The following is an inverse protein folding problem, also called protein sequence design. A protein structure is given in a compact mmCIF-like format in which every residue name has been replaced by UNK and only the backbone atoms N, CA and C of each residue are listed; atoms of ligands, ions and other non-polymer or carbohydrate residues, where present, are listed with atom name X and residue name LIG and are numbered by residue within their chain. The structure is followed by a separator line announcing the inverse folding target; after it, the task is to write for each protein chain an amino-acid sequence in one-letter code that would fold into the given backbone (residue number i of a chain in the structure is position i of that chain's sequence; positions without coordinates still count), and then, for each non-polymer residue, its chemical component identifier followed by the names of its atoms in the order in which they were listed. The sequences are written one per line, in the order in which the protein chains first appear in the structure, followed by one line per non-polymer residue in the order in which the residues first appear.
data_IF_785197776936
#
_entry.id   IF_785197776936
#
_cell.length_a   1.000
_cell.length_b   1.000
_cell.length_c   1.000
_cell.angle_alpha   90.00
_cell.angle_beta   90.00
_cell.angle_gamma   90.00
#
_symmetry.space_group_name_H-M   'P 1'
#
loop_
_entity.id
_entity.type
_entity.pdbx_description
1 polymer ?
#
# COMPACT_ATOMS: atom_id res chain seq x y z
N UNK A 1 -17.20 -63.60 14.87
CA UNK A 1 -17.16 -62.69 15.25
C UNK A 1 -16.03 -61.73 15.05
N UNK A 2 -15.60 -61.12 14.50
CA UNK A 2 -14.47 -60.25 14.17
C UNK A 2 -14.38 -58.98 13.09
N UNK A 3 -16.17 -57.90 13.14
CA UNK A 3 -15.97 -57.01 12.49
C UNK A 3 -16.58 -55.68 13.10
N UNK A 4 -15.75 -55.35 14.71
CA UNK A 4 -16.27 -54.46 15.32
C UNK A 4 -15.30 -53.59 15.85
N UNK A 5 -14.23 -54.00 15.50
CA UNK A 5 -12.80 -53.26 15.83
C UNK A 5 -12.33 -52.31 14.58
N UNK A 6 -12.45 -52.78 13.46
CA UNK A 6 -12.24 -51.93 12.05
C UNK A 6 -12.67 -50.42 12.02
N UNK A 7 -13.73 -49.99 12.35
CA UNK A 7 -14.35 -48.56 12.85
C UNK A 7 -13.81 -47.86 13.46
N UNK A 8 -13.50 -48.43 14.75
CA UNK A 8 -12.82 -47.52 15.79
C UNK A 8 -11.42 -47.19 15.48
N UNK A 9 -11.04 -47.90 14.71
CA UNK A 9 -9.35 -47.79 14.30
C UNK A 9 -9.30 -46.99 13.26
N UNK A 10 -10.19 -47.21 11.96
CA UNK A 10 -10.61 -46.09 11.08
C UNK A 10 -10.63 -44.01 11.65
N UNK A 11 -11.53 -44.37 12.51
CA UNK A 11 -11.84 -43.05 12.64
C UNK A 11 -11.11 -42.47 13.82
N UNK A 12 -10.23 -43.35 14.50
CA UNK A 12 -8.98 -43.06 14.98
C UNK A 12 -7.38 -42.43 13.76
N UNK A 13 -7.75 -43.06 12.77
CA UNK A 13 -6.80 -42.67 11.79
C UNK A 13 -7.17 -41.47 11.12
N UNK A 14 -8.51 -41.05 11.00
CA UNK A 14 -9.13 -39.65 10.25
C UNK A 14 -8.86 -38.59 11.59
N UNK A 15 -8.88 -38.71 12.64
CA UNK A 15 -8.69 -37.69 13.41
C UNK A 15 -7.07 -37.64 13.58
N UNK A 16 -6.31 -38.61 13.57
CA UNK A 16 -4.68 -38.00 13.64
C UNK A 16 -4.44 -37.55 12.37
N UNK A 17 -4.94 -38.15 11.19
CA UNK A 17 -4.25 -37.13 9.52
C UNK A 17 -5.35 -35.58 9.53
N UNK A 18 -6.69 -35.44 10.17
CA UNK A 18 -6.59 -33.95 10.27
C UNK A 18 -5.72 -33.30 11.11
N UNK A 19 -5.39 -33.49 12.49
CA UNK A 19 -4.80 -33.06 13.72
C UNK A 19 -3.42 -32.58 12.17
N UNK A 20 -3.08 -33.47 11.29
CA UNK A 20 -2.05 -33.25 10.82
C UNK A 20 -2.28 -32.22 9.69
N UNK A 21 -3.62 -32.58 9.36
CA UNK A 21 -3.47 -31.25 8.29
C UNK A 21 -3.70 -29.83 8.93
N UNK A 22 -4.61 -30.04 10.04
CA UNK A 22 -4.59 -28.90 10.46
C UNK A 22 -3.34 -28.14 11.18
N UNK A 23 -1.96 -28.76 12.02
CA UNK A 23 -0.57 -28.92 12.12
C UNK A 23 0.09 -28.35 10.38
N UNK A 24 -0.40 -28.66 9.25
CA UNK A 24 0.60 -27.99 8.31
C UNK A 24 -0.29 -26.70 7.45
N UNK A 25 -1.54 -26.25 8.24
CA UNK A 25 -2.37 -25.45 7.85
C UNK A 25 -1.94 -24.61 8.99
N UNK A 26 -2.09 -24.67 10.10
CA UNK A 26 -0.84 -23.53 11.10
C UNK A 26 0.49 -23.16 11.08
N UNK A 27 1.53 -24.04 10.15
CA UNK A 27 2.68 -23.64 10.31
C UNK A 27 2.92 -23.01 8.86
N UNK A 28 2.11 -23.26 7.46
CA UNK A 28 1.82 -22.77 6.44
C UNK A 28 1.61 -21.13 6.93
N UNK A 29 0.59 -21.06 7.43
CA UNK A 29 -0.06 -19.54 7.87
C UNK A 29 1.10 -18.57 8.78
N UNK A 30 1.70 -19.41 9.50
CA UNK A 30 2.91 -18.93 10.51
C UNK A 30 4.21 -18.53 9.13
N UNK A 31 4.39 -19.06 8.83
CA UNK A 31 5.18 -19.02 7.48
C UNK A 31 4.78 -17.49 6.51
N UNK A 32 3.86 -17.93 5.83
CA UNK A 32 3.19 -16.60 5.22
C UNK A 32 3.36 -15.43 5.69
N UNK A 33 2.73 -14.97 7.23
CA UNK A 33 2.70 -14.00 8.04
C UNK A 33 4.34 -13.92 8.22
N UNK A 34 4.99 -14.66 8.76
CA UNK A 34 6.58 -14.37 8.50
C UNK A 34 7.18 -13.92 7.31
N UNK A 35 6.66 -14.00 6.22
CA UNK A 35 6.98 -13.84 4.46
C UNK A 35 6.98 -11.53 4.74
N UNK A 36 5.61 -11.53 4.83
CA UNK A 36 5.43 -10.30 4.91
C UNK A 36 5.51 -9.10 6.13
N UNK A 37 5.37 -9.90 7.57
CA UNK A 37 5.85 -8.95 8.81
C UNK A 37 7.22 -8.92 9.05
N UNK A 38 7.87 -10.00 8.39
CA UNK A 38 9.92 -10.45 8.63
C UNK A 38 9.62 -10.65 9.81
N UNK A 39 9.46 -12.01 10.00
CA UNK A 39 10.06 -12.33 11.54
C UNK A 39 11.08 -12.28 11.76
N UNK A 40 11.71 -11.88 13.17
CA UNK A 40 13.63 -12.38 13.56
C UNK A 40 14.04 -14.03 12.38
N UNK A 41 15.07 -13.90 12.29
CA UNK A 41 15.28 -15.54 11.86
C UNK A 41 14.98 -16.93 12.60
N UNK A 42 14.63 -16.69 13.64
CA UNK A 42 14.97 -17.71 14.59
C UNK A 42 13.19 -17.66 15.33
N UNK A 43 12.05 -17.16 14.50
CA UNK A 43 10.81 -16.94 15.13
C UNK A 43 10.03 -18.01 14.43
N UNK A 44 10.23 -19.11 13.41
CA UNK A 44 9.55 -20.16 13.31
C UNK A 44 10.02 -21.79 14.04
N UNK A 45 9.13 -21.43 15.18
CA UNK A 45 9.33 -22.68 16.29
C UNK A 45 8.35 -23.40 15.75
N UNK A 46 8.01 -24.65 15.05
CA UNK A 46 6.93 -25.57 14.75
C UNK A 46 6.14 -25.44 15.72
N UNK A 47 5.06 -25.25 15.80
CA UNK A 47 4.25 -25.46 16.96
C UNK A 47 4.09 -27.07 17.06
N UNK A 48 4.59 -27.63 18.33
CA UNK A 48 3.73 -29.07 18.40
C UNK A 48 2.51 -29.04 18.42
N UNK A 49 2.09 -30.50 17.95
CA UNK A 49 0.27 -30.68 18.00
C UNK A 49 0.07 -30.76 19.77
N UNK A 50 -0.80 -29.69 19.86
CA UNK A 50 -1.18 -29.77 21.21
C UNK A 50 -2.56 -30.62 21.06
N UNK A 51 -1.93 -32.04 22.14
CA UNK A 51 -3.36 -32.39 21.97
C UNK A 51 -3.55 -34.00 22.08
N UNK A 52 -2.57 -34.71 23.32
CA UNK A 52 -2.65 -35.99 23.35
C UNK A 52 -1.41 -36.44 23.88
N UNK A 53 -0.91 -37.16 24.77
CA UNK A 53 0.23 -37.95 24.93
C UNK A 53 0.84 -38.35 24.36
N UNK A 54 2.16 -37.67 24.23
CA UNK A 54 3.07 -38.42 23.02
C UNK A 54 3.34 -39.86 23.42
N UNK A 55 2.82 -40.85 22.76
CA UNK A 55 3.12 -42.12 22.67
C UNK A 55 4.66 -42.13 21.28
N UNK A 56 5.60 -42.11 22.72
CA UNK A 56 6.91 -42.12 21.88
C UNK A 56 7.30 -43.66 20.70
N UNK A 57 6.36 -44.17 21.13
CA UNK A 57 7.24 -45.86 20.68
C UNK A 57 5.97 -46.39 19.42
N UNK A 58 5.18 -45.55 18.73
CA UNK A 58 4.70 -45.83 17.52
C UNK A 58 4.56 -44.40 16.09
N UNK A 59 5.40 -43.36 16.85
CA UNK A 59 4.69 -42.36 15.98
C UNK A 59 5.42 -42.53 14.13
N UNK A 60 5.01 -41.73 13.56
CA UNK A 60 5.43 -41.58 12.22
C UNK A 60 5.34 -40.37 12.01
N UNK A 61 6.60 -39.30 12.15
CA UNK A 61 6.43 -38.44 12.46
C UNK A 61 7.23 -37.49 10.99
N UNK A 62 6.36 -36.43 11.00
CA UNK A 62 6.71 -35.37 9.75
C UNK A 62 7.59 -34.79 10.01
N UNK A 63 8.12 -33.58 8.97
CA UNK A 63 8.57 -32.88 9.08
C UNK A 63 7.86 -31.40 8.77
N UNK A 64 8.46 -29.70 9.03
CA UNK A 64 7.34 -29.26 8.38
C UNK A 64 7.44 -29.16 6.69
N UNK A 65 8.03 -30.10 5.76
CA UNK A 65 7.87 -30.05 4.62
C UNK A 65 7.06 -31.76 4.26
N UNK A 66 6.40 -32.12 5.32
CA UNK A 66 5.39 -33.39 5.09
C UNK A 66 6.34 -34.56 4.53
N UNK A 67 7.14 -34.51 4.94
CA UNK A 67 8.04 -35.75 4.27
C UNK A 67 8.06 -36.38 6.04
N UNK A 68 8.01 -38.24 5.42
CA UNK A 68 8.09 -39.09 7.08
C UNK A 68 9.25 -39.05 7.06
N UNK A 69 9.51 -38.76 8.45
CA UNK A 69 11.02 -38.68 9.07
C UNK A 69 11.15 -40.42 9.62
N UNK A 70 11.76 -41.09 9.26
CA UNK A 70 12.31 -42.51 9.23
C UNK A 70 13.28 -42.17 9.62
N UNK A 71 12.97 -42.67 11.49
CA UNK A 71 13.43 -42.60 12.67
C UNK A 71 13.53 -43.20 13.72
N UNK A 72 13.86 -43.77 14.51
CA UNK A 72 13.57 -43.80 16.18
C UNK A 72 14.24 -42.67 16.60
N UNK A 73 13.87 -42.32 17.92
CA UNK A 73 13.19 -41.07 18.62
C UNK A 73 14.87 -40.52 18.87
N UNK A 74 16.36 -41.33 19.36
CA UNK A 74 17.10 -41.73 19.58
C UNK A 74 18.41 -40.55 18.85
N UNK A 75 18.15 -40.47 17.35
CA UNK A 75 18.93 -40.04 16.27
C UNK A 75 18.78 -38.19 15.88
N UNK A 76 17.59 -38.10 16.11
CA UNK A 76 17.27 -36.40 15.89
C UNK A 76 17.57 -35.89 17.28
N UNK A 77 18.97 -35.63 17.67
CA UNK A 77 19.28 -34.73 17.64
C UNK A 77 18.44 -33.48 17.66
N UNK A 78 18.34 -32.48 18.37
CA UNK A 78 18.00 -31.27 19.13
C UNK A 78 17.04 -30.51 17.41
N UNK A 79 16.14 -30.74 17.47
CA UNK A 79 15.14 -30.24 16.14
C UNK A 79 15.65 -28.91 15.63
N UNK A 80 16.71 -27.83 16.39
CA UNK A 80 16.84 -26.57 16.04
C UNK A 80 18.22 -26.72 14.90
N UNK A 81 18.89 -27.97 14.83
CA UNK A 81 19.97 -27.95 13.85
C UNK A 81 19.67 -27.73 12.39
N UNK A 82 18.05 -28.40 11.73
CA UNK A 82 18.01 -28.96 10.40
C UNK A 82 17.36 -28.14 9.94
N UNK A 83 16.49 -26.75 10.91
CA UNK A 83 15.78 -26.48 9.94
C UNK A 83 16.08 -24.44 9.78
N UNK A 84 17.16 -24.18 10.78
CA UNK A 84 17.92 -23.12 10.14
C UNK A 84 19.04 -23.17 9.56
N UNK A 85 19.27 -23.47 7.94
CA UNK A 85 19.91 -23.63 6.74
C UNK A 85 19.33 -23.05 5.38
N UNK A 86 18.05 -22.79 5.83
CA UNK A 86 17.14 -22.75 4.66
C UNK A 86 16.26 -21.47 5.00
N UNK A 87 15.76 -20.92 5.71
CA UNK A 87 15.26 -19.24 5.91
C UNK A 87 16.13 -18.43 6.23
N UNK A 88 17.40 -17.76 5.41
CA UNK A 88 18.00 -16.66 6.07
C UNK A 88 16.70 -15.61 5.56
N UNK A 89 15.76 -15.40 6.88
CA UNK A 89 15.06 -14.39 7.36
C UNK A 89 14.77 -13.03 7.02
N UNK A 90 14.50 -12.43 5.82
CA UNK A 90 14.80 -11.27 5.44
C UNK A 90 13.94 -10.30 5.89
N UNK A 91 14.47 -9.44 6.54
CA UNK A 91 13.79 -8.43 8.16
C UNK A 91 12.41 -7.98 6.94
N UNK A 92 11.19 -7.35 7.82
CA UNK A 92 10.26 -7.15 8.07
C UNK A 92 10.55 -5.68 6.68
N UNK A 93 9.73 -6.16 5.83
CA UNK A 93 9.94 -5.62 4.22
C UNK A 93 8.75 -4.26 4.12
N UNK A 94 7.25 -4.86 4.70
CA UNK A 94 6.07 -4.06 4.88
C UNK A 94 5.57 -3.66 6.19
N UNK A 95 6.81 -2.87 6.14
CA UNK A 95 6.92 -2.41 8.11
C UNK A 95 6.15 -0.64 7.88
N UNK A 96 5.55 0.03 8.53
CA UNK A 96 5.05 1.15 8.40
C UNK A 96 5.69 2.30 7.67
N UNK A 97 7.39 2.03 8.01
CA UNK A 97 8.33 2.80 7.31
C UNK A 97 8.28 2.65 5.66
N UNK A 98 7.83 0.99 5.56
CA UNK A 98 7.75 1.08 3.70
C UNK A 98 6.99 1.64 3.23
N UNK A 99 5.37 1.52 3.73
CA UNK A 99 4.05 2.34 3.57
C UNK A 99 4.57 4.11 3.47
N UNK A 100 5.35 4.41 4.64
CA UNK A 100 5.66 6.11 4.92
C UNK A 100 6.07 6.16 3.32
N UNK A 101 7.42 5.62 3.68
CA UNK A 101 8.19 5.72 2.62
C UNK A 101 7.50 6.05 0.86
N UNK A 102 6.70 5.10 0.41
CA UNK A 102 5.71 4.78 -0.62
C UNK A 102 4.78 6.37 -0.42
N UNK A 103 4.10 7.14 0.52
CA UNK A 103 3.60 8.36 0.86
C UNK A 103 4.73 9.26 0.24
N UNK A 104 5.98 8.82 1.05
CA UNK A 104 7.21 10.47 1.14
C UNK A 104 7.46 10.72 -0.66
N UNK A 105 7.98 9.46 -1.23
CA UNK A 105 8.41 9.10 -2.60
C UNK A 105 7.63 9.90 -3.81
N UNK A 106 6.28 9.86 -3.31
CA UNK A 106 4.78 10.45 -3.90
C UNK A 106 5.56 11.58 -3.90
N UNK A 107 5.45 12.72 -2.81
CA UNK A 107 5.43 14.14 -2.55
C UNK A 107 6.45 14.73 -3.04
N UNK A 108 8.11 13.98 -3.13
CA UNK A 108 9.30 14.08 -3.18
C UNK A 108 9.09 14.62 -5.02
N UNK A 109 8.76 13.57 -5.42
CA UNK A 109 8.23 13.28 -7.15
C UNK A 109 7.63 15.11 -7.20
N UNK A 110 6.38 14.79 -6.38
CA UNK A 110 5.38 16.17 -7.05
C UNK A 110 5.01 17.32 -6.60
N UNK A 111 5.82 17.44 -5.18
CA UNK A 111 6.09 18.99 -4.54
C UNK A 111 6.95 19.61 -5.44
N UNK A 112 8.16 19.13 -6.09
CA UNK A 112 9.21 20.21 -7.30
C UNK A 112 8.30 20.77 -8.23
N UNK A 113 7.14 19.61 -9.11
CA UNK A 113 6.79 20.21 -9.56
C UNK A 113 5.35 21.28 -9.66
N UNK A 114 5.07 20.84 -8.22
CA UNK A 114 4.02 22.01 -8.01
C UNK A 114 5.10 23.39 -7.66
N UNK A 115 5.77 23.72 -7.25
CA UNK A 115 6.90 24.55 -6.63
C UNK A 115 6.80 25.17 -8.23
N UNK A 116 7.03 24.88 -8.74
CA UNK A 116 7.90 25.18 -10.75
C UNK A 116 6.44 25.89 -10.82
N UNK A 117 5.62 24.80 -11.36
CA UNK A 117 4.19 25.50 -12.14
C UNK A 117 3.58 26.69 -10.83
N UNK A 118 3.64 26.50 -10.07
CA UNK A 118 3.28 27.94 -8.73
C UNK A 118 4.37 29.03 -9.24
N UNK A 119 5.76 28.82 -9.14
CA UNK A 119 6.42 29.78 -10.30
C UNK A 119 6.19 30.47 -11.20
N UNK A 120 5.96 29.81 -12.41
CA UNK A 120 5.71 29.99 -13.45
C UNK A 120 4.22 30.96 -14.08
N UNK A 121 3.14 30.46 -12.79
CA UNK A 121 2.29 31.22 -12.77
C UNK A 121 2.11 32.94 -12.02
N UNK A 122 3.32 32.38 -10.68
CA UNK A 122 3.34 33.96 -10.38
C UNK A 122 4.05 34.91 -11.18
N UNK A 123 5.24 34.76 -12.08
CA UNK A 123 5.98 35.38 -12.99
C UNK A 123 4.80 35.46 -13.83
N UNK A 124 3.93 34.93 -15.14
CA UNK A 124 2.71 35.35 -15.40
C UNK A 124 2.09 36.45 -14.90
N UNK A 125 1.89 36.71 -13.38
CA UNK A 125 0.90 37.03 -12.83
C UNK A 125 1.48 38.57 -12.82
N UNK A 126 3.01 38.04 -12.25
CA UNK A 126 3.89 39.39 -12.54
C UNK A 126 3.47 40.72 -14.09
N UNK A 127 3.96 39.61 -14.98
CA UNK A 127 4.00 39.84 -15.97
C UNK A 127 2.68 40.88 -16.68
N UNK A 128 1.45 40.41 -16.17
CA UNK A 128 0.26 40.33 -16.87
C UNK A 128 -0.48 42.12 -15.85
N UNK A 129 0.39 41.82 -14.64
CA UNK A 129 -0.44 42.87 -13.87
C UNK A 129 0.84 44.50 -14.03
N UNK A 130 2.43 43.83 -14.44
CA UNK A 130 2.71 45.35 -15.11
C UNK A 130 2.42 45.46 -16.39
N UNK A 131 2.00 44.77 -16.87
CA UNK A 131 1.84 45.57 -18.36
C UNK A 131 -0.06 45.85 -18.03
N UNK A 132 -0.72 46.02 -17.11
CA UNK A 132 -1.89 46.56 -17.07
C UNK A 132 -1.41 47.82 -15.91
N UNK A 133 -0.68 47.88 -15.70
CA UNK A 133 -0.10 49.13 -14.94
C UNK A 133 -0.32 48.96 -13.31
N UNK A 134 -1.14 47.87 -12.66
CA UNK A 134 -1.66 47.32 -11.95
C UNK A 134 -0.76 46.71 -10.85
N UNK A 135 0.37 46.95 -10.87
CA UNK A 135 1.38 46.01 -9.99
C UNK A 135 1.73 46.83 -8.56
N UNK A 136 1.16 48.37 -8.58
CA UNK A 136 1.26 49.00 -7.07
C UNK A 136 -0.16 48.94 -6.63
N UNK A 137 -1.07 48.30 -6.76
CA UNK A 137 -2.72 48.44 -6.86
C UNK A 137 -3.21 47.19 -5.64
N UNK A 138 -3.84 47.31 -4.89
CA UNK A 138 -4.58 46.23 -4.32
C UNK A 138 -4.86 45.62 -5.31
N UNK A 139 -4.83 45.05 -6.56
CA UNK A 139 -5.26 44.13 -7.00
C UNK A 139 -4.15 43.41 -7.02
N UNK A 140 -2.84 43.52 -6.95
CA UNK A 140 -1.74 42.66 -6.44
C UNK A 140 -1.76 42.17 -6.25
N UNK A 141 -2.17 42.72 -4.34
CA UNK A 141 -2.64 41.78 -3.42
C UNK A 141 -3.41 41.02 -3.15
N UNK A 142 -4.86 41.57 -3.71
CA UNK A 142 -6.08 40.33 -4.05
C UNK A 142 -5.65 39.08 -4.60
N UNK A 143 -4.72 39.30 -6.32
CA UNK A 143 -4.39 38.47 -7.33
C UNK A 143 -3.34 37.14 -6.58
N UNK A 144 -2.17 37.90 -5.79
CA UNK A 144 -0.92 37.13 -5.22
C UNK A 144 -1.70 36.22 -3.81
N UNK A 145 -2.66 36.52 -3.17
CA UNK A 145 -3.57 35.65 -2.21
C UNK A 145 -4.21 34.35 -2.73
N UNK A 146 -4.94 35.19 -3.71
CA UNK A 146 -5.94 34.24 -4.58
C UNK A 146 -4.96 32.76 -5.25
N UNK A 147 -3.46 33.24 -6.04
CA UNK A 147 -2.76 32.41 -6.53
C UNK A 147 -2.35 31.34 -5.03
N UNK A 148 -1.57 31.97 -4.16
CA UNK A 148 -1.21 31.69 -2.80
C UNK A 148 -2.78 29.85 -2.20
N UNK A 149 -3.45 30.92 -2.40
CA UNK A 149 -4.42 30.31 -1.85
C UNK A 149 -4.76 28.61 -2.76
N UNK A 150 -4.50 28.93 -4.16
CA UNK A 150 -4.73 28.13 -4.91
C UNK A 150 -3.25 27.47 -4.66
N UNK A 151 -2.26 27.66 -4.52
CA UNK A 151 -1.21 26.41 -4.16
C UNK A 151 -1.22 25.55 -3.12
N UNK A 152 -1.75 26.36 -1.41
CA UNK A 152 -2.12 25.41 -0.69
C UNK A 152 -2.96 24.35 -0.96
N UNK A 153 -3.93 25.24 -1.93
CA UNK A 153 -5.16 23.96 -2.00
C UNK A 153 -4.77 22.86 -2.96
N UNK A 154 -3.97 22.75 -3.54
CA UNK A 154 -2.85 21.73 -4.37
C UNK A 154 -2.34 20.86 -3.95
N UNK A 155 -1.39 21.50 -3.21
CA UNK A 155 -0.52 20.62 -2.28
C UNK A 155 -1.23 19.99 -1.21
N UNK A 156 -2.48 20.19 -0.37
CA UNK A 156 -3.03 19.83 0.40
C UNK A 156 -3.33 18.48 -0.28
N UNK A 157 -4.34 18.26 -1.57
CA UNK A 157 -4.44 17.51 -2.69
C UNK A 157 -3.60 16.65 -2.96
N UNK A 158 -2.21 16.89 -3.13
CA UNK A 158 -1.06 16.21 -3.38
C UNK A 158 -0.56 15.23 -2.06
N UNK A 159 -1.00 16.05 -0.64
CA UNK A 159 -0.82 15.13 0.64
C UNK A 159 -1.67 13.98 0.52
N UNK A 160 -3.11 14.49 0.62
CA UNK A 160 -4.39 13.52 0.68
C UNK A 160 -4.57 12.25 -0.62
N UNK A 161 -3.63 12.39 -1.81
CA UNK A 161 -3.02 11.87 -2.74
C UNK A 161 -1.74 10.96 -2.42
N UNK A 162 -0.71 11.23 -1.41
CA UNK A 162 -0.17 10.92 -0.53
C UNK A 162 -0.35 9.56 0.11
N UNK A 163 -1.12 10.01 0.98
CA UNK A 163 -2.06 9.23 1.92
C UNK A 163 -2.75 8.07 1.01
N UNK A 164 -3.14 8.17 0.03
CA UNK A 164 -3.59 7.17 -0.55
C UNK A 164 -2.66 5.95 -1.28
N UNK A 165 -1.60 6.33 -1.62
CA UNK A 165 -0.45 5.63 -1.91
C UNK A 165 0.14 4.80 -0.74
N UNK A 166 0.04 5.21 0.52
CA UNK A 166 0.36 4.60 1.62
C UNK A 166 -0.90 3.64 1.89
N UNK A 167 -2.19 4.22 1.29
CA UNK A 167 -3.29 2.78 2.19
C UNK A 167 -3.50 1.88 1.02
N UNK A 168 -3.05 2.32 -0.26
CA UNK A 168 -3.77 1.25 -1.10
C UNK A 168 -2.31 0.28 -1.07
N UNK A 169 -0.95 0.66 -0.79
CA UNK A 169 0.28 -0.46 -0.64
C UNK A 169 -0.63 -1.26 0.91
N UNK A 170 -0.60 -0.79 1.63
CA UNK A 170 -1.19 -1.31 2.60
C UNK A 170 -2.15 -2.60 2.29
N UNK A 171 -3.07 -1.77 2.00
CA UNK A 171 -4.79 -3.28 1.03
C UNK A 171 -4.45 -4.25 0.56
N UNK A 172 -3.12 -3.92 -0.65
CA UNK A 172 -2.31 -4.52 -1.47
C UNK A 172 -1.55 -5.75 -0.54
N UNK A 173 -1.06 -5.06 0.09
CA UNK A 173 -0.11 -6.48 1.06
C UNK A 173 -1.06 -7.61 1.79
N UNK A 174 -2.05 -6.88 2.74
CA UNK A 174 -3.01 -7.81 3.54
C UNK A 174 -4.28 -8.47 2.14
N UNK A 175 -4.49 -8.05 0.60
CA UNK A 175 -5.38 -8.96 0.09
C UNK A 175 -4.15 -10.06 0.12
N UNK A 176 -3.18 -9.38 -0.79
CA UNK A 176 -2.34 -10.64 -0.53
C UNK A 176 -2.06 -11.87 0.16
N UNK A 177 -1.82 -11.53 1.10
CA UNK A 177 -1.43 -12.22 2.40
C UNK A 177 -3.01 -12.63 2.29
N UNK A 178 -4.15 -12.38 2.54
CA UNK A 178 -5.79 -13.16 2.60
C UNK A 178 -5.67 -14.05 1.67
N UNK A 179 -5.79 -14.20 0.37
CA UNK A 179 -5.41 -14.92 -0.35
C UNK A 179 -5.14 -15.96 -0.72
N UNK A 180 -3.84 -15.89 -0.19
CA UNK A 180 -2.44 -17.36 0.15
C UNK A 180 -3.17 -17.98 1.05
N UNK A 181 -3.27 -17.12 2.59
CA UNK A 181 -3.78 -18.03 3.48
C UNK A 181 -5.12 -19.08 2.92
N UNK A 182 -6.17 -18.19 2.18
CA UNK A 182 -7.55 -19.30 1.79
C UNK A 182 -6.87 -20.18 0.66
N UNK A 183 -6.10 -19.66 -0.30
CA UNK A 183 -5.08 -21.26 -0.97
C UNK A 183 -4.97 -22.23 -0.20
N UNK A 184 -3.87 -21.70 1.05
CA UNK A 184 -3.40 -22.53 2.23
C UNK A 184 -4.93 -23.49 2.64
N UNK A 185 -5.76 -22.78 2.82
CA UNK A 185 -6.99 -23.64 3.79
C UNK A 185 -7.39 -24.17 3.04
N UNK A 186 -7.41 -24.24 1.77
CA UNK A 186 -8.32 -25.00 0.54
C UNK A 186 -7.40 -26.31 0.15
N UNK A 187 -6.51 -26.04 0.37
CA UNK A 187 -5.42 -26.87 -0.49
C UNK A 187 -4.69 -28.23 0.51
N UNK A 188 -4.16 -27.30 1.89
CA UNK A 188 -3.46 -28.00 2.52
C UNK A 188 -1.82 -28.00 2.49
N UNK A 189 -1.42 -27.40 0.82
CA UNK A 189 -0.12 -26.82 0.71
C UNK A 189 0.78 -26.11 1.24
N UNK A 190 1.29 -25.91 1.88
CA UNK A 190 2.01 -25.12 2.65
C UNK A 190 3.26 -24.52 1.80
N UNK A 191 3.87 -25.32 1.28
CA UNK A 191 5.11 -25.35 0.88
C UNK A 191 4.73 -24.47 -0.59
N UNK A 192 3.78 -24.90 -1.27
CA UNK A 192 3.56 -24.23 -2.26
C UNK A 192 2.65 -22.31 -1.85
N UNK A 193 2.27 -22.33 -0.87
CA UNK A 193 1.82 -21.19 -0.55
C UNK A 193 2.49 -20.50 -0.05
N UNK A 194 4.03 -20.76 0.35
CA UNK A 194 5.27 -20.10 1.03
C UNK A 194 5.52 -19.66 0.12
N UNK A 195 6.05 -20.14 -0.99
CA UNK A 195 6.83 -19.54 -1.82
C UNK A 195 6.07 -18.91 -3.36
N UNK A 196 5.03 -18.44 -3.49
CA UNK A 196 3.70 -18.17 -3.87
C UNK A 196 3.67 -16.72 -3.10
N UNK A 197 3.93 -16.64 -1.74
CA UNK A 197 4.28 -15.93 -0.76
C UNK A 197 5.50 -15.00 -1.02
N UNK A 198 6.90 -15.45 -0.89
CA UNK A 198 7.47 -15.00 -1.81
C UNK A 198 7.88 -14.34 -3.18
N UNK A 199 7.29 -14.99 -4.10
CA UNK A 199 7.17 -14.00 -5.18
C UNK A 199 6.17 -12.88 -5.18
N UNK A 200 5.28 -12.93 -4.83
CA UNK A 200 4.18 -11.47 -4.15
C UNK A 200 4.77 -10.67 -3.25
N UNK A 201 5.61 -11.10 -2.30
CA UNK A 201 6.37 -10.29 -1.44
C UNK A 201 7.09 -9.52 -2.44
N UNK A 202 7.67 -10.02 -3.02
CA UNK A 202 8.86 -9.25 -4.01
C UNK A 202 8.32 -8.63 -5.24
N UNK A 203 7.23 -8.74 -6.00
CA UNK A 203 6.24 -7.87 -6.72
C UNK A 203 5.51 -6.77 -5.68
N UNK A 204 5.41 -6.45 -4.38
CA UNK A 204 4.57 -5.94 -3.62
C UNK A 204 5.95 -4.67 -3.43
N UNK A 205 7.36 -5.41 -3.20
CA UNK A 205 8.47 -4.19 -2.59
C UNK A 205 8.47 -3.79 -4.01
N UNK A 206 8.23 -3.93 -4.93
CA UNK A 206 8.77 -3.08 -5.97
C UNK A 206 8.35 -1.47 -5.70
N UNK A 207 9.03 -0.69 -6.45
CA UNK A 207 8.67 1.44 -6.20
C UNK A 207 7.89 1.05 -7.19
N UNK A 208 6.90 1.86 -6.85
CA UNK A 208 5.97 2.72 -7.78
C UNK A 208 6.53 3.56 -8.82
N UNK A 209 5.93 3.70 -10.32
CA UNK A 209 5.59 4.96 -10.94
C UNK A 209 5.07 5.89 -10.92
N UNK A 210 5.54 6.88 -10.83
CA UNK A 210 4.16 8.29 -10.84
C UNK A 210 4.38 8.63 -11.91
N UNK A 211 2.96 9.44 -12.25
CA UNK A 211 2.63 10.44 -12.93
C UNK A 211 2.67 11.52 -12.83
N UNK A 212 3.64 12.73 -13.83
CA UNK A 212 3.89 14.01 -13.95
C UNK A 212 2.29 14.39 -13.58
N UNK A 213 2.70 15.95 -13.21
CA UNK A 213 1.32 16.77 -12.42
C UNK A 213 0.41 17.74 -13.96
N UNK A 214 -0.53 17.31 -14.11
CA UNK A 214 -0.84 18.53 -15.02
C UNK A 214 -0.89 19.97 -14.84
N UNK A 215 -0.96 20.64 -15.49
CA UNK A 215 -1.14 21.55 -15.18
C UNK A 215 -2.05 22.21 -14.30
N UNK A 216 -1.80 22.38 -13.02
CA UNK A 216 -2.67 23.10 -12.00
C UNK A 216 -2.78 24.39 -12.06
N UNK A 217 -2.06 25.12 -12.59
CA UNK A 217 -2.37 27.03 -12.96
C UNK A 217 -2.87 27.63 -14.06
N UNK A 218 -2.96 26.72 -15.11
CA UNK A 218 -3.46 27.00 -16.05
C UNK A 218 -4.63 28.04 -16.03
N UNK A 219 -5.44 27.73 -15.62
CA UNK A 219 -7.08 28.50 -15.43
C UNK A 219 -6.87 29.72 -14.68
N UNK A 220 -5.87 29.41 -13.98
CA UNK A 220 -5.64 30.74 -13.45
C UNK A 220 -4.83 32.36 -14.14
N UNK A 221 -3.87 31.61 -15.08
CA UNK A 221 -3.45 32.63 -16.25
C UNK A 221 -4.36 32.73 -16.74
N UNK A 222 -4.83 31.44 -17.46
CA UNK A 222 -5.76 32.05 -18.68
C UNK A 222 -6.63 32.72 -18.00
N UNK A 223 -7.15 33.44 -16.80
CA UNK A 223 -8.12 34.50 -16.61
C UNK A 223 -7.42 35.57 -16.72
N UNK A 224 -5.93 35.68 -16.40
CA UNK A 224 -5.53 37.21 -15.81
C UNK A 224 -5.25 38.10 -17.48
N UNK A 225 -5.01 36.52 -18.73
CA UNK A 225 -4.83 37.09 -19.89
C UNK A 225 -6.30 37.72 -20.34
N UNK A 226 -7.73 37.17 -19.80
CA UNK A 226 -8.81 37.90 -20.39
C UNK A 226 -9.10 38.99 -19.79
N UNK A 227 -8.72 39.43 -18.36
CA UNK A 227 -9.05 40.15 -17.60
C UNK A 227 -8.61 41.55 -18.29
N UNK A 228 -6.93 41.58 -18.62
CA UNK A 228 -6.15 42.08 -19.30
C UNK A 228 -6.59 43.01 -20.76
N UNK A 229 -7.06 41.86 -21.22
CA UNK A 229 -7.25 41.95 -22.52
C UNK A 229 -9.28 43.26 -22.54
N UNK A 230 -10.00 43.15 -21.67
CA UNK A 230 -10.88 43.33 -21.44
C UNK A 230 -10.61 44.64 -20.95
N UNK A 231 -9.83 45.16 -19.92
CA UNK A 231 -9.39 46.39 -19.07
C UNK A 231 -8.76 47.14 -20.39
N UNK A 232 -7.75 46.67 -21.19
CA UNK A 232 -7.39 47.33 -22.21
C UNK A 232 -8.39 47.80 -23.20
N UNK A 233 -9.16 46.94 -23.73
CA UNK A 233 -10.32 47.58 -24.66
C UNK A 233 -11.43 48.60 -24.13
N UNK A 234 -11.53 48.52 -22.67
CA UNK A 234 -12.08 49.77 -22.34
C UNK A 234 -11.51 51.11 -22.08
N UNK A 235 -10.24 50.10 -21.66
CA UNK A 235 -9.03 51.70 -21.89
C UNK A 235 -8.74 52.55 -23.29
N UNK A 236 -9.14 51.76 -24.25
CA UNK A 236 -8.73 52.37 -25.44
C UNK A 236 -9.95 52.93 -26.08
N UNK A 237 -11.04 52.82 -25.41
CA UNK A 237 -12.67 54.12 -25.59
C UNK A 237 -13.64 52.39 -25.92
N UNK A 238 -13.57 51.29 -25.68
CA UNK A 238 -14.44 50.42 -25.65
C UNK A 238 -15.28 50.13 -24.51
N UNK A 239 -16.57 49.61 -25.05
CA UNK A 239 -17.28 49.51 -23.72
C UNK A 239 -17.17 49.06 -22.50
N UNK A 240 -17.58 49.48 -21.58
CA UNK A 240 -17.47 48.73 -20.08
C UNK A 240 -17.57 47.65 -20.40
N UNK A 241 -16.86 46.64 -19.64
CA UNK A 241 -16.85 45.44 -19.47
C UNK A 241 -17.94 45.30 -18.46
N UNK A 242 -18.98 44.77 -18.53
CA UNK A 242 -20.38 44.56 -17.97
C UNK A 242 -20.48 43.18 -16.97
N UNK A 243 -19.10 42.30 -16.83
CA UNK A 243 -19.30 41.39 -15.87
C UNK A 243 -17.80 40.80 -14.80
N UNK A 244 -18.86 40.86 -13.71
CA UNK A 244 -18.27 39.76 -12.95
C UNK A 244 -18.14 38.48 -13.63
N UNK A 245 -16.67 37.87 -14.43
CA UNK A 245 -16.47 36.99 -15.01
C UNK A 245 -16.84 35.39 -14.18
N UNK A 246 -18.08 35.14 -13.75
CA UNK A 246 -18.32 33.60 -13.11
C UNK A 246 -17.41 33.25 -12.38
N UNK A 247 -16.32 33.18 -12.74
CA UNK A 247 -15.47 32.37 -12.48
C UNK A 247 -15.39 32.20 -10.78
N UNK A 248 -15.45 33.53 -10.39
CA UNK A 248 -15.14 33.75 -9.09
C UNK A 248 -16.52 34.26 -8.13
N UNK A 249 -17.68 34.09 -8.31
CA UNK A 249 -18.64 33.75 -7.62
C UNK A 249 -19.66 32.75 -7.83
N UNK A 250 -18.68 31.93 -6.45
CA UNK A 250 -19.09 30.45 -5.51
C UNK A 250 -20.20 29.47 -6.17
N UNK A 251 -20.08 29.38 -7.87
CA UNK A 251 -20.29 28.27 -8.56
C UNK A 251 -19.54 27.25 -8.32
N UNK A 252 -19.50 26.82 -7.40
CA UNK A 252 -18.49 25.44 -7.00
C UNK A 252 -18.24 24.85 -5.71
N UNK A 253 -19.49 24.96 -5.13
CA UNK A 253 -19.78 23.90 -3.83
C UNK A 253 -20.41 23.26 -4.59
N UNK A 254 -19.17 21.80 -4.19
CA UNK A 254 -19.56 20.41 -4.44
C UNK A 254 -20.40 20.33 -3.20
N UNK A 255 -22.14 19.95 -3.37
CA UNK A 255 -23.13 19.98 -2.77
C UNK A 255 -22.77 18.88 -2.01
N UNK A 256 -22.22 17.69 -1.55
CA UNK A 256 -22.02 16.24 -0.79
C UNK A 256 -24.00 16.48 -0.50
N UNK A 257 -24.72 15.13 -1.37
CA UNK A 257 -26.05 15.42 -0.71
C UNK A 257 -25.92 13.86 0.00
N UNK A 258 -26.59 13.94 0.96
CA UNK A 258 -26.94 13.02 1.97
C UNK A 258 -28.03 12.68 1.49
#
# INVERSE_FOLDING_TARGET
MSKKDTGANEAKQARIDENARQARIRAGTQRINAIFDGAPAGALTPVAPTGGAMNWDSGEYYDANGNRLHGSAKHFGRADEAFTKSATATPGQFTNDFFNNRRQAYLDYSDPQLQDQYGDANRQLTFSLARSGLLDSSARGQKLGELQKLYDTQKQALADKALSYETSARNSVEDARANLIQTLNATGDAQGAANSALARSQALSAPDAYSPLGQLFTDFTNGLGIQAAQERSYAAGGPKPLYNTGLFSNAGRVSVTQ
#
